data_IF_140836466666
#
_entry.id   IF_140836466666
#
_cell.length_a   1.000
_cell.length_b   1.000
_cell.length_c   1.000
_cell.angle_alpha   90.00
_cell.angle_beta   90.00
_cell.angle_gamma   90.00
#
_symmetry.space_group_name_H-M   'P 1'
#
loop_
_entity.id
_entity.type
_entity.pdbx_description
1 polymer ?
#
# COMPACT_ATOMS: atom_id res chain seq x y z
N UNK A 1 -75.91 -57.62 -22.70
CA UNK A 1 -75.84 -56.95 -21.52
C UNK A 1 -74.73 -56.56 -21.22
N UNK A 2 -74.22 -55.41 -20.97
CA UNK A 2 -73.24 -55.21 -20.12
C UNK A 2 -71.97 -56.10 -19.75
N UNK A 3 -70.89 -56.11 -19.79
CA UNK A 3 -69.74 -55.33 -18.98
C UNK A 3 -68.47 -54.85 -19.94
N UNK A 4 -67.98 -53.66 -20.14
CA UNK A 4 -66.92 -53.19 -20.55
C UNK A 4 -65.99 -53.36 -19.52
N UNK A 5 -64.39 -53.98 -19.51
CA UNK A 5 -63.75 -54.04 -18.36
C UNK A 5 -62.37 -53.21 -19.01
N UNK A 6 -62.17 -52.29 -18.67
CA UNK A 6 -60.83 -51.11 -18.27
C UNK A 6 -59.82 -52.43 -17.90
N UNK A 7 -58.78 -52.16 -18.80
CA UNK A 7 -57.19 -52.38 -18.20
C UNK A 7 -56.77 -51.27 -17.97
N UNK A 8 -55.89 -51.31 -16.98
CA UNK A 8 -55.03 -50.77 -15.74
C UNK A 8 -53.90 -50.18 -16.39
N UNK A 9 -53.52 -48.76 -17.00
CA UNK A 9 -52.33 -48.26 -17.03
C UNK A 9 -51.58 -47.85 -16.14
N UNK A 10 -50.44 -48.37 -15.67
CA UNK A 10 -49.50 -47.92 -14.78
C UNK A 10 -48.82 -46.46 -14.77
N UNK A 11 -49.30 -45.51 -14.22
CA UNK A 11 -48.74 -43.99 -14.22
C UNK A 11 -47.95 -44.88 -13.19
N UNK A 12 -46.42 -44.53 -13.37
CA UNK A 12 -45.00 -44.69 -12.46
C UNK A 12 -45.63 -43.20 -12.33
N UNK A 13 -45.57 -42.78 -10.55
CA UNK A 13 -45.47 -41.81 -9.84
C UNK A 13 -44.23 -41.47 -9.49
N UNK A 14 -43.22 -41.16 -10.74
CA UNK A 14 -41.94 -40.25 -10.25
C UNK A 14 -42.09 -38.75 -9.78
N UNK A 15 -42.04 -38.84 -8.47
CA UNK A 15 -42.08 -37.74 -7.37
C UNK A 15 -41.05 -36.39 -7.65
N UNK A 16 -41.40 -35.51 -8.50
CA UNK A 16 -40.40 -34.48 -8.77
C UNK A 16 -40.30 -33.45 -7.53
N UNK A 17 -39.15 -33.85 -7.33
CA UNK A 17 -38.64 -32.74 -5.87
C UNK A 17 -38.41 -31.93 -6.89
N UNK A 18 -38.33 -30.23 -6.48
CA UNK A 18 -37.83 -28.94 -7.19
C UNK A 18 -36.66 -29.57 -7.26
N UNK A 19 -35.87 -28.86 -8.30
CA UNK A 19 -34.58 -28.62 -8.34
C UNK A 19 -33.85 -27.73 -7.08
N UNK A 20 -32.88 -27.92 -6.21
CA UNK A 20 -32.23 -26.91 -5.19
C UNK A 20 -32.32 -25.41 -5.85
N UNK A 21 -32.39 -24.44 -4.89
CA UNK A 21 -32.79 -23.08 -4.69
C UNK A 21 -31.53 -22.80 -5.25
N UNK A 22 -30.79 -22.12 -6.20
CA UNK A 22 -29.22 -22.05 -6.84
C UNK A 22 -29.05 -20.86 -5.60
N UNK A 23 -27.74 -21.48 -5.00
CA UNK A 23 -27.12 -20.64 -3.79
C UNK A 23 -27.19 -18.98 -4.60
N UNK A 24 -27.82 -18.38 -4.16
CA UNK A 24 -27.79 -16.60 -4.40
C UNK A 24 -26.46 -16.30 -4.37
N UNK A 25 -26.04 -15.99 -5.37
CA UNK A 25 -24.69 -15.26 -4.83
C UNK A 25 -24.39 -14.27 -3.92
N UNK A 26 -23.38 -14.86 -3.24
CA UNK A 26 -23.13 -13.86 -2.01
C UNK A 26 -22.37 -12.56 -2.55
N UNK A 27 -22.72 -11.79 -2.48
CA UNK A 27 -22.60 -10.35 -2.70
C UNK A 27 -20.90 -10.37 -3.04
N UNK A 28 -20.21 -10.01 -3.49
CA UNK A 28 -18.71 -9.75 -3.63
C UNK A 28 -18.19 -9.01 -2.72
N UNK A 29 -17.36 -9.19 -1.80
CA UNK A 29 -16.76 -8.44 -0.50
C UNK A 29 -16.29 -6.89 -1.14
N UNK A 30 -16.37 -6.35 -2.29
CA UNK A 30 -16.06 -5.79 -3.05
C UNK A 30 -16.74 -4.31 -2.51
N UNK A 31 -18.41 -4.64 -2.38
CA UNK A 31 -19.73 -3.89 -2.67
C UNK A 31 -19.73 -3.61 -1.27
N UNK A 32 -19.76 -4.73 -0.14
CA UNK A 32 -19.90 -4.67 1.48
C UNK A 32 -19.24 -3.93 1.63
N UNK A 33 -17.66 -3.60 1.70
CA UNK A 33 -16.89 -2.80 2.68
C UNK A 33 -17.13 -1.41 2.61
N UNK A 34 -17.50 -0.60 1.76
CA UNK A 34 -17.30 0.79 1.61
C UNK A 34 -18.71 1.44 2.22
N UNK A 35 -20.15 0.44 2.47
CA UNK A 35 -21.33 1.26 2.95
C UNK A 35 -21.54 1.69 4.80
N UNK A 36 -19.81 1.85 5.46
CA UNK A 36 -20.11 2.34 6.39
C UNK A 36 -18.71 2.95 6.97
N UNK A 37 -18.34 3.99 5.72
CA UNK A 37 -17.28 5.09 6.94
C UNK A 37 -18.36 5.87 7.23
N UNK A 38 -17.52 6.64 8.46
CA UNK A 38 -17.78 7.49 9.27
C UNK A 38 -17.73 8.99 8.93
N UNK A 39 -18.14 9.93 9.11
CA UNK A 39 -17.58 11.24 9.40
C UNK A 39 -17.03 11.08 10.75
N UNK A 40 -15.74 11.32 11.77
CA UNK A 40 -14.81 11.72 12.54
C UNK A 40 -14.57 10.46 12.41
N UNK A 41 -14.73 9.28 11.84
CA UNK A 41 -13.83 8.31 11.85
C UNK A 41 -12.31 8.36 11.89
N UNK A 42 -11.34 7.32 12.49
CA UNK A 42 -10.12 7.44 12.03
C UNK A 42 -9.97 6.04 11.33
N UNK A 43 -9.42 6.03 9.82
CA UNK A 43 -8.47 5.44 9.01
C UNK A 43 -7.41 5.84 8.46
N UNK A 44 -6.83 4.55 7.61
CA UNK A 44 -5.88 4.96 6.60
C UNK A 44 -5.95 5.63 5.66
N UNK A 45 -5.35 6.37 4.82
CA UNK A 45 -5.27 6.87 3.26
C UNK A 45 -4.10 7.57 2.90
N UNK A 46 -4.42 7.09 1.64
CA UNK A 46 -3.13 7.55 0.57
C UNK A 46 -3.98 8.92 0.03
N UNK A 47 -2.79 9.67 1.18
CA UNK A 47 -3.16 11.52 0.46
C UNK A 47 -2.86 11.97 -0.59
N UNK A 48 -3.12 11.77 -1.50
CA UNK A 48 -3.20 12.04 -3.35
C UNK A 48 -4.23 13.25 -3.45
N UNK A 49 -3.80 14.49 -4.28
CA UNK A 49 -2.38 14.19 -5.06
C UNK A 49 -1.21 14.93 -3.86
N UNK A 50 -1.34 14.77 -2.81
CA UNK A 50 -0.07 15.71 -1.95
C UNK A 50 1.09 14.90 -1.69
N UNK A 51 0.71 13.63 -2.00
CA UNK A 51 1.38 12.92 -1.23
C UNK A 51 1.59 11.41 -2.71
N UNK A 52 2.24 11.71 -3.59
CA UNK A 52 2.55 10.42 -4.65
C UNK A 52 3.19 9.62 -4.04
N UNK A 53 3.13 8.77 -3.28
CA UNK A 53 4.54 8.00 -2.82
C UNK A 53 3.68 6.78 -3.09
N UNK A 54 2.59 6.49 -3.05
CA UNK A 54 1.07 5.06 -2.86
C UNK A 54 1.10 4.35 -1.29
N UNK A 55 1.74 5.30 -0.39
CA UNK A 55 2.05 4.87 1.43
C UNK A 55 0.54 5.19 1.88
N UNK A 56 0.39 4.76 2.80
CA UNK A 56 -1.27 4.99 4.08
C UNK A 56 -0.54 5.92 4.89
N UNK A 57 -0.99 7.16 5.48
CA UNK A 57 -1.13 7.99 6.59
C UNK A 57 -2.35 7.38 7.46
N UNK A 58 -2.06 7.59 8.16
CA UNK A 58 -3.52 8.37 9.27
C UNK A 58 -4.26 9.38 9.32
N UNK A 59 -5.37 9.51 9.13
CA UNK A 59 -6.52 10.52 9.09
C UNK A 59 -7.66 10.25 9.21
N UNK A 60 -8.34 11.18 9.41
CA UNK A 60 -9.80 11.64 9.98
C UNK A 60 -10.63 11.91 9.09
N UNK A 61 -11.74 11.12 8.62
CA UNK A 61 -12.83 11.72 8.01
C UNK A 61 -13.76 12.94 8.03
N UNK A 62 -13.41 13.87 7.34
CA UNK A 62 -14.28 15.17 7.69
C UNK A 62 -15.99 15.28 6.67
N UNK A 63 -15.72 14.77 5.74
CA UNK A 63 -17.03 14.22 4.98
C UNK A 63 -17.29 14.03 3.69
N UNK A 64 -18.05 12.73 3.60
CA UNK A 64 -18.28 11.98 2.46
C UNK A 64 -19.19 12.34 1.57
N UNK A 65 -19.07 12.46 0.23
CA UNK A 65 -19.78 12.80 -0.56
C UNK A 65 -19.47 11.33 -1.67
N UNK A 66 -20.44 10.81 -2.22
CA UNK A 66 -20.49 9.74 -2.87
C UNK A 66 -19.17 8.89 -2.19
N UNK A 67 -18.70 9.00 -3.87
CA UNK A 67 -16.75 8.61 -3.77
C UNK A 67 -15.48 9.54 -3.24
N UNK A 68 -16.03 10.66 -3.00
CA UNK A 68 -15.40 11.66 -2.93
C UNK A 68 -15.09 11.72 -1.34
N UNK A 69 -14.11 11.85 -0.47
CA UNK A 69 -14.07 11.50 1.10
C UNK A 69 -13.00 13.18 1.19
N UNK A 70 -13.34 13.92 2.05
CA UNK A 70 -12.45 14.95 2.80
C UNK A 70 -11.98 14.43 3.78
N UNK A 71 -10.88 14.13 4.10
CA UNK A 71 -9.97 14.34 5.42
C UNK A 71 -8.78 14.79 5.79
N UNK A 72 -9.12 15.01 7.27
CA UNK A 72 -7.91 15.73 7.91
C UNK A 72 -6.42 14.82 7.65
N UNK A 73 -5.44 15.27 7.74
CA UNK A 73 -4.36 14.74 7.99
C UNK A 73 -3.02 15.58 7.71
N UNK A 74 -2.14 15.64 9.21
CA UNK A 74 -1.25 16.42 9.74
C UNK A 74 -1.75 18.06 9.29
N UNK A 75 -3.21 17.86 9.57
CA UNK A 75 -3.64 19.40 10.01
C UNK A 75 -3.85 20.25 8.70
N UNK A 76 -3.86 19.32 8.25
CA UNK A 76 -3.80 19.83 6.51
C UNK A 76 -5.20 19.17 5.74
N UNK A 77 -6.41 19.41 5.59
CA UNK A 77 -7.66 19.23 4.59
C UNK A 77 -7.31 18.54 3.46
N UNK A 78 -7.55 17.48 3.02
CA UNK A 78 -7.29 17.06 1.44
C UNK A 78 -8.53 16.15 0.80
N UNK A 79 -8.70 16.18 -0.26
CA UNK A 79 -9.97 15.80 -1.04
C UNK A 79 -9.38 14.59 -1.17
N UNK A 80 -10.08 13.10 -1.11
CA UNK A 80 -9.41 11.85 -1.74
C UNK A 80 -10.73 10.68 -2.30
N UNK A 81 -10.48 10.05 -3.39
CA UNK A 81 -11.34 8.68 -3.42
C UNK A 81 -11.55 7.63 -2.07
N UNK A 82 -12.26 7.09 -1.93
CA UNK A 82 -13.04 6.13 -1.59
C UNK A 82 -12.21 4.95 -1.43
N UNK A 83 -11.50 5.01 -3.14
CA UNK A 83 -10.40 3.55 -3.55
C UNK A 83 -9.16 3.69 -2.88
N UNK A 84 -8.93 4.72 -2.00
CA UNK A 84 -7.48 5.50 -0.97
C UNK A 84 -7.80 5.10 0.34
N UNK A 85 -9.01 4.94 0.68
CA UNK A 85 -9.51 5.04 2.01
C UNK A 85 -8.93 3.20 2.52
N UNK A 86 -8.72 3.03 3.50
CA UNK A 86 -8.39 1.58 4.45
C UNK A 86 -8.88 1.87 5.95
N UNK A 87 -10.24 0.86 6.54
CA UNK A 87 -10.59 1.07 7.33
C UNK A 87 -9.59 0.73 8.49
N UNK A 88 -9.97 0.91 9.76
CA UNK A 88 -9.09 0.35 10.80
C UNK A 88 -9.32 -1.02 11.52
N UNK A 89 -8.52 -2.00 11.29
CA UNK A 89 -9.06 -3.32 11.81
C UNK A 89 -9.39 -3.12 13.36
N UNK A 90 -10.85 -3.49 13.56
CA UNK A 90 -11.07 -3.73 15.28
C UNK A 90 -10.00 -4.57 16.21
N UNK A 91 -10.00 -4.57 17.38
CA UNK A 91 -8.98 -5.12 18.56
C UNK A 91 -9.71 -6.78 18.75
N UNK A 92 -10.72 -7.16 18.22
CA UNK A 92 -11.38 -8.32 18.17
C UNK A 92 -11.04 -9.14 16.99
N UNK A 93 -9.97 -8.26 15.85
CA UNK A 93 -10.48 -9.16 14.85
C UNK A 93 -9.06 -10.43 14.66
N UNK A 94 -9.16 -11.22 14.29
CA UNK A 94 -8.28 -12.69 14.35
C UNK A 94 -7.30 -12.36 13.02
N UNK A 95 -6.13 -12.38 13.26
CA UNK A 95 -4.80 -12.25 12.45
C UNK A 95 -4.50 -13.62 11.88
N UNK A 96 -4.60 -13.97 10.83
CA UNK A 96 -4.34 -14.89 10.91
C UNK A 96 -2.35 -14.59 9.85
N UNK A 97 -2.20 -16.23 9.58
CA UNK A 97 -0.71 -16.14 8.53
C UNK A 97 -1.40 -16.11 6.95
N UNK A 98 -0.55 -15.41 6.21
CA UNK A 98 -0.94 -15.55 4.67
C UNK A 98 -2.00 -14.28 4.66
N UNK A 99 -2.75 -13.34 5.08
CA UNK A 99 -3.53 -12.71 5.18
C UNK A 99 -2.88 -11.72 4.54
N UNK A 100 -3.41 -10.91 4.03
CA UNK A 100 -2.96 -9.37 3.03
C UNK A 100 -3.41 -8.11 3.82
N UNK A 101 -1.97 -7.55 4.43
CA UNK A 101 -2.31 -6.27 5.05
C UNK A 101 -1.93 -4.95 4.84
N UNK A 102 -2.19 -3.47 5.58
CA UNK A 102 -2.13 -2.31 5.48
C UNK A 102 -1.27 -2.31 6.80
N UNK A 103 0.29 -2.78 7.22
CA UNK A 103 0.86 -1.70 8.57
C UNK A 103 1.65 -1.29 8.45
N UNK A 104 1.86 -0.72 9.86
CA UNK A 104 2.87 0.31 9.93
C UNK A 104 4.36 -0.19 9.92
N UNK A 105 5.06 0.56 8.44
CA UNK A 105 6.53 0.21 8.34
C UNK A 105 7.72 0.68 9.25
N UNK A 106 8.19 -0.18 9.50
CA UNK A 106 9.59 -0.12 10.66
C UNK A 106 10.56 0.67 10.29
N UNK A 107 10.99 1.33 8.61
CA UNK A 107 11.60 1.85 8.57
C UNK A 107 10.95 3.27 8.34
N UNK A 108 10.16 3.62 7.92
CA UNK A 108 9.31 4.92 7.71
C UNK A 108 8.43 5.53 8.48
N UNK A 109 8.96 6.61 9.49
CA UNK A 109 7.41 6.85 10.80
C UNK A 109 6.52 7.36 10.42
N UNK A 110 5.52 7.23 11.10
CA UNK A 110 4.05 7.25 10.70
C UNK A 110 3.81 6.71 9.38
N UNK A 111 4.38 5.81 8.65
CA UNK A 111 3.68 5.54 7.40
C UNK A 111 3.06 4.13 7.19
N UNK A 112 2.07 3.56 6.33
CA UNK A 112 1.63 2.15 6.30
C UNK A 112 1.93 1.39 4.98
N UNK A 113 2.24 0.63 4.37
CA UNK A 113 2.88 0.15 3.66
C UNK A 113 1.77 -1.77 3.32
N UNK A 114 1.60 -1.99 2.40
CA UNK A 114 1.29 -3.26 1.72
C UNK A 114 2.00 -4.64 2.52
N UNK A 115 1.37 -5.28 3.28
CA UNK A 115 2.52 -6.30 3.61
C UNK A 115 1.01 -7.92 3.64
N UNK A 116 1.93 -8.61 4.09
CA UNK A 116 1.69 -10.39 4.12
C UNK A 116 2.00 -10.63 6.04
N UNK A 117 0.77 -11.55 6.38
CA UNK A 117 1.17 -11.78 7.40
C UNK A 117 1.99 -13.19 7.46
N UNK A 118 3.05 -13.51 8.11
CA UNK A 118 4.37 -14.44 7.81
C UNK A 118 3.87 -15.16 9.26
N UNK A 119 3.72 -14.75 10.13
CA UNK A 119 3.16 -15.43 11.82
C UNK A 119 1.97 -14.40 12.55
N UNK A 120 1.11 -15.13 12.87
CA UNK A 120 0.40 -14.51 13.64
C UNK A 120 0.77 -14.38 15.27
N UNK A 121 1.95 -15.48 16.01
CA UNK A 121 2.66 -15.00 17.04
C UNK A 121 4.22 -15.35 17.32
N UNK A 122 5.38 -14.32 17.16
CA UNK A 122 4.71 -12.87 17.55
C UNK A 122 4.44 -12.36 16.06
N UNK A 123 3.25 -11.40 15.88
CA UNK A 123 2.94 -10.99 14.29
C UNK A 123 3.98 -10.05 13.25
N UNK A 124 4.24 -11.23 13.15
CA UNK A 124 5.47 -10.56 11.99
C UNK A 124 4.65 -10.54 10.66
N UNK A 125 5.20 -9.07 9.76
CA UNK A 125 4.83 -9.17 8.58
C UNK A 125 5.51 -9.16 7.54
N UNK A 126 5.93 -9.43 6.18
CA UNK A 126 6.23 -8.95 5.37
C UNK A 126 5.94 -7.87 4.23
N UNK A 127 6.59 -6.73 4.21
CA UNK A 127 6.24 -5.49 3.85
C UNK A 127 6.50 -6.16 2.18
N UNK A 128 5.49 -5.27 1.56
CA UNK A 128 5.95 -5.57 -0.24
C UNK A 128 7.34 -5.13 -0.85
N UNK A 129 8.51 -4.76 -0.10
CA UNK A 129 9.32 -4.24 -0.49
C UNK A 129 10.65 -4.85 0.10
N UNK A 130 10.10 -6.48 0.67
CA UNK A 130 11.07 -7.60 1.26
C UNK A 130 11.09 -7.21 2.36
N UNK A 131 10.93 -6.25 3.49
CA UNK A 131 11.21 -5.85 4.47
C UNK A 131 10.46 -6.52 5.72
N UNK A 132 10.87 -7.47 6.70
CA UNK A 132 10.19 -8.07 7.68
C UNK A 132 10.64 -7.45 8.71
N UNK A 133 8.82 -7.65 9.40
CA UNK A 133 9.20 -7.15 11.44
C UNK A 133 8.16 -7.30 11.89
N UNK A 134 8.34 -7.07 12.93
CA UNK A 134 7.70 -7.63 14.16
C UNK A 134 6.54 -6.04 14.47
N UNK A 135 5.07 -6.37 14.22
CA UNK A 135 4.33 -5.09 14.07
C UNK A 135 3.32 -5.42 15.33
N UNK A 136 3.06 -4.30 16.26
CA UNK A 136 2.29 -3.97 17.20
C UNK A 136 0.60 -4.14 15.97
N UNK A 137 -0.46 -5.81 16.78
CA UNK A 137 -1.82 -5.67 16.22
C UNK A 137 -2.69 -4.65 15.92
N UNK A 138 -2.68 -3.78 16.96
CA UNK A 138 -3.00 -2.10 16.58
C UNK A 138 -2.58 -1.26 15.61
N UNK A 139 -1.33 -1.71 14.83
CA UNK A 139 -0.97 -0.96 13.84
C UNK A 139 -1.06 -1.67 12.51
N UNK A 140 -1.74 -3.18 12.58
CA UNK A 140 -1.64 -3.77 11.48
C UNK A 140 -3.88 -3.92 11.10
N UNK A 141 -3.79 -3.91 9.77
CA UNK A 141 -5.12 -3.82 9.19
C UNK A 141 -5.47 -4.67 7.97
N UNK A 142 -6.14 -5.54 8.34
CA UNK A 142 -6.56 -6.50 6.98
C UNK A 142 -6.63 -5.21 5.70
N UNK A 143 -6.80 -6.24 4.72
CA UNK A 143 -7.03 -5.68 3.23
C UNK A 143 -7.93 -6.94 2.57
N UNK A 144 -8.65 -7.05 2.10
CA UNK A 144 -8.84 -7.90 0.47
C UNK A 144 -7.66 -8.06 -0.38
N UNK A 145 -7.71 -9.29 -0.85
CA UNK A 145 -6.54 -9.59 -1.58
C UNK A 145 -6.50 -8.70 -3.14
N UNK A 146 -7.18 -8.65 -3.09
CA UNK A 146 -7.50 -7.98 -4.82
C UNK A 146 -6.99 -6.04 -4.16
N UNK A 147 -7.37 -5.69 -3.44
CA UNK A 147 -7.29 -4.43 -3.29
C UNK A 147 -5.67 -4.42 -2.53
N UNK A 148 -4.75 -5.64 -1.94
CA UNK A 148 -3.49 -5.41 -2.02
C UNK A 148 -2.79 -5.19 -2.85
N UNK A 149 -3.27 -5.89 -4.05
CA UNK A 149 -2.45 -6.32 -5.49
C UNK A 149 -2.72 -5.32 -5.96
N UNK A 150 -4.01 -4.17 -5.73
CA UNK A 150 -3.97 -3.12 -6.75
C UNK A 150 -3.08 -1.59 -6.17
N UNK A 151 -2.89 -2.07 -4.56
CA UNK A 151 -2.42 -0.85 -3.89
C UNK A 151 -0.34 -1.24 -3.86
N UNK A 152 -0.18 -2.74 -3.93
CA UNK A 152 1.25 -2.85 -4.60
C UNK A 152 1.79 -2.57 -5.94
N UNK A 153 0.79 -2.71 -6.71
CA UNK A 153 1.10 -2.23 -8.29
C UNK A 153 1.19 -0.76 -8.51
N UNK A 154 0.06 0.15 -7.93
CA UNK A 154 0.36 1.55 -7.71
C UNK A 154 1.60 1.97 -7.11
N UNK A 155 2.22 1.36 -5.94
CA UNK A 155 3.37 1.71 -5.42
C UNK A 155 4.35 1.59 -6.68
N UNK A 156 4.63 0.20 -7.17
CA UNK A 156 5.56 0.13 -7.98
C UNK A 156 5.66 0.53 -9.15
N UNK A 157 4.60 1.04 -9.95
CA UNK A 157 4.18 1.91 -10.47
C UNK A 157 5.17 3.46 -10.44
N UNK A 158 4.65 3.95 -9.02
CA UNK A 158 5.28 5.30 -8.67
C UNK A 158 6.93 5.39 -8.42
N UNK A 159 7.35 4.06 -7.48
CA UNK A 159 8.68 4.06 -8.12
C UNK A 159 9.28 3.74 -9.30
N UNK A 160 8.88 3.27 -10.19
CA UNK A 160 9.26 3.66 -11.04
C UNK A 160 9.69 4.87 -11.92
N UNK A 161 9.16 5.77 -11.49
CA UNK A 161 9.20 7.06 -11.67
C UNK A 161 10.80 7.23 -11.87
N UNK A 162 11.67 6.97 -11.00
CA UNK A 162 12.80 7.11 -10.59
C UNK A 162 13.89 7.30 -11.67
N UNK A 163 13.22 6.26 -12.62
CA UNK A 163 14.41 5.85 -13.55
C UNK A 163 14.40 7.10 -14.19
N UNK A 164 15.73 7.04 -14.80
CA UNK A 164 16.31 8.20 -15.79
C UNK A 164 16.23 10.13 -14.82
N UNK A 165 15.75 9.73 -13.78
CA UNK A 165 16.09 11.31 -12.80
C UNK A 165 17.21 11.11 -12.39
N UNK A 166 17.41 12.44 -12.03
CA UNK A 166 18.64 12.98 -11.12
C UNK A 166 18.43 12.57 -10.10
N UNK A 167 19.62 12.26 -9.00
CA UNK A 167 19.53 12.05 -7.39
C UNK A 167 20.53 12.21 -7.16
N UNK A 168 20.37 12.67 -5.82
CA UNK A 168 21.83 12.72 -5.17
C UNK A 168 22.07 11.42 -4.52
N UNK A 169 22.67 10.75 -3.89
CA UNK A 169 22.53 9.26 -3.12
C UNK A 169 23.94 9.41 -2.93
N UNK A 170 23.99 8.23 -1.48
CA UNK A 170 25.06 7.83 -0.47
C UNK A 170 25.80 7.44 -1.72
N UNK A 171 27.43 7.36 -1.34
CA UNK A 171 28.24 6.60 -2.32
C UNK A 171 29.02 5.38 -1.42
N UNK A 172 28.47 4.36 -1.08
CA UNK A 172 28.57 3.32 0.24
C UNK A 172 30.16 3.26 0.13
N UNK A 173 31.44 3.43 -0.78
CA UNK A 173 32.45 3.22 -0.61
C UNK A 173 33.33 4.74 0.23
N UNK A 174 33.21 5.77 -0.23
CA UNK A 174 33.57 6.93 0.23
C UNK A 174 32.64 7.79 1.77
N UNK A 175 31.01 7.12 1.12
CA UNK A 175 30.42 7.60 2.21
C UNK A 175 29.75 9.26 1.69
N UNK A 176 30.46 9.63 1.38
CA UNK A 176 29.56 10.87 0.12
C UNK A 176 28.53 11.07 -0.63
N UNK A 177 27.72 11.92 -0.38
CA UNK A 177 26.74 12.08 -1.43
C UNK A 177 27.26 12.51 -2.08
N UNK A 178 26.92 12.32 -3.58
CA UNK A 178 27.01 12.64 -5.02
C UNK A 178 25.70 12.45 -5.76
N UNK A 179 26.28 13.66 -6.67
CA UNK A 179 25.37 13.51 -8.09
C UNK A 179 25.15 12.42 -9.14
N UNK A 180 23.93 11.84 -9.37
CA UNK A 180 23.61 10.60 -10.41
C UNK A 180 22.59 10.70 -10.69
N UNK A 181 22.68 9.67 -11.64
CA UNK A 181 21.27 9.40 -12.70
C UNK A 181 20.68 7.91 -12.08
N UNK A 182 19.25 7.72 -12.19
CA UNK A 182 18.83 6.12 -11.42
C UNK A 182 18.90 5.47 -12.92
N UNK A 183 19.75 4.18 -13.15
CA UNK A 183 19.15 4.00 -14.74
C UNK A 183 18.22 2.90 -14.33
N UNK A 184 18.34 2.27 -13.60
CA UNK A 184 17.21 0.97 -13.19
C UNK A 184 17.15 0.74 -11.83
N UNK A 185 15.76 -0.20 -11.70
CA UNK A 185 15.11 -0.32 -10.22
C UNK A 185 15.59 -1.30 -9.97
N UNK A 186 16.10 -2.12 -8.87
CA UNK A 186 16.61 -3.57 -8.42
C UNK A 186 15.23 -3.95 -8.31
N UNK A 187 14.67 -5.15 -8.91
CA UNK A 187 13.86 -6.12 -8.20
C UNK A 187 12.76 -5.17 -7.70
N UNK A 188 12.14 -5.46 -6.21
CA UNK A 188 10.92 -5.77 -5.30
C UNK A 188 11.96 -5.10 -4.25
N UNK A 189 13.30 -4.38 -4.24
CA UNK A 189 13.78 -4.21 -3.00
C UNK A 189 14.38 -3.08 -2.48
N UNK A 190 13.55 -1.97 -3.09
CA UNK A 190 13.23 -0.88 -2.91
C UNK A 190 15.54 0.15 -3.44
N UNK A 191 15.68 -0.84 -3.99
CA UNK A 191 16.95 -0.41 -4.17
C UNK A 191 17.20 0.12 -6.10
N UNK A 192 18.16 0.71 -6.46
CA UNK A 192 18.57 1.15 -7.52
C UNK A 192 19.62 1.31 -7.78
N UNK A 193 19.42 1.02 -9.30
CA UNK A 193 21.02 1.91 -10.23
C UNK A 193 21.31 3.00 -10.20
N UNK A 194 22.55 3.58 -9.72
CA UNK A 194 22.58 4.73 -9.70
C UNK A 194 24.19 5.22 -10.38
N UNK A 195 24.34 5.25 -11.68
CA UNK A 195 25.38 6.05 -12.56
C UNK A 195 25.78 7.59 -11.98
N UNK A 196 27.01 7.09 -11.62
CA UNK A 196 27.92 8.84 -10.45
C UNK A 196 28.05 9.72 -11.89
N UNK A 197 27.93 11.25 -11.55
CA UNK A 197 28.19 11.67 -12.56
C UNK A 197 29.74 12.27 -12.58
N UNK A 198 30.36 11.76 -13.80
CA UNK A 198 31.60 12.24 -13.46
C UNK A 198 32.83 11.31 -13.95
N UNK A 199 32.31 10.03 -13.45
CA UNK A 199 33.30 8.88 -13.71
C UNK A 199 32.27 7.56 -14.05
N UNK A 200 31.47 7.65 -14.96
CA UNK A 200 30.73 6.59 -15.01
C UNK A 200 31.02 5.48 -14.93
N UNK A 201 30.83 5.23 -13.15
CA UNK A 201 30.65 4.30 -12.33
C UNK A 201 29.65 3.77 -12.15
N UNK A 202 28.32 3.12 -11.74
CA UNK A 202 27.43 2.49 -11.40
C UNK A 202 27.54 1.94 -10.18
N UNK A 203 26.76 1.94 -9.39
CA UNK A 203 26.58 1.16 -7.92
C UNK A 203 25.25 1.19 -7.63
N UNK A 204 24.86 0.05 -7.03
CA UNK A 204 23.28 -0.45 -6.01
C UNK A 204 23.44 0.43 -5.01
N UNK A 205 21.95 0.91 -4.79
CA UNK A 205 21.68 2.41 -3.83
C UNK A 205 20.25 2.34 -3.06
N UNK A 206 20.04 2.02 -1.70
CA UNK A 206 18.72 1.49 -1.35
C UNK A 206 18.15 3.31 -1.49
N UNK A 207 16.83 3.43 -1.76
CA UNK A 207 16.47 4.42 -1.42
C UNK A 207 16.21 5.07 -0.48
N UNK A 208 16.63 4.88 0.84
CA UNK A 208 16.28 5.87 2.28
C UNK A 208 18.28 6.11 1.84
N UNK A 209 18.84 6.00 1.25
CA UNK A 209 20.17 6.75 1.28
C UNK A 209 20.17 8.01 -0.43
N UNK A 210 18.86 7.75 -1.00
CA UNK A 210 18.66 8.61 -2.17
C UNK A 210 17.81 9.79 -2.03
N UNK A 211 18.36 10.76 -2.78
CA UNK A 211 16.86 12.17 -2.58
C UNK A 211 17.07 12.51 -3.70
N UNK A 212 15.59 13.12 -4.15
CA UNK A 212 15.36 13.71 -6.09
C UNK A 212 13.82 14.33 -5.94
N UNK A 213 13.64 14.07 -7.00
CA UNK A 213 12.60 14.93 -7.17
C UNK A 213 10.92 13.78 -6.38
N UNK A 214 11.26 12.59 -6.44
CA UNK A 214 9.76 12.30 -5.70
C UNK A 214 10.25 11.89 -4.02
N UNK A 215 11.20 12.13 -3.37
CA UNK A 215 11.59 11.74 -2.17
C UNK A 215 10.62 12.26 -1.77
N UNK A 216 9.93 11.97 -0.03
CA UNK A 216 8.89 12.42 0.57
C UNK A 216 9.45 13.60 1.40
N UNK A 217 8.55 14.67 0.77
CA UNK A 217 8.39 16.17 0.66
C UNK A 217 8.59 16.39 2.59
N UNK A 218 9.53 16.69 2.99
CA UNK A 218 9.60 17.19 4.89
C UNK A 218 9.62 18.83 4.84
N UNK A 219 8.58 19.37 6.01
CA UNK A 219 9.05 20.75 5.91
C UNK A 219 9.96 20.93 6.63
N UNK A 220 11.56 21.73 6.38
CA UNK A 220 12.59 21.81 7.38
C UNK A 220 11.98 22.98 8.17
N UNK A 221 12.66 22.37 9.48
CA UNK A 221 12.97 23.64 10.75
C UNK A 221 14.07 24.04 10.85
N UNK A 222 14.36 25.05 11.29
CA UNK A 222 15.78 25.46 11.76
C UNK A 222 16.52 24.64 12.70
N UNK A 223 17.63 23.97 12.92
CA UNK A 223 18.15 22.77 13.75
C UNK A 223 18.12 21.38 12.58
N UNK A 224 16.96 21.28 11.77
CA UNK A 224 17.27 20.21 10.99
C UNK A 224 18.37 19.82 9.98
N UNK A 225 18.54 18.35 10.16
CA UNK A 225 19.82 17.87 9.38
C UNK A 225 19.15 18.00 8.00
N UNK A 226 20.33 18.24 7.11
CA UNK A 226 20.13 18.28 5.86
C UNK A 226 21.78 17.60 4.94
N UNK A 227 21.16 17.95 4.47
CA UNK A 227 22.43 17.20 2.69
C UNK A 227 22.84 18.32 2.75
N UNK A 228 23.65 18.72 2.15
CA UNK A 228 23.79 20.61 1.56
C UNK A 228 25.20 20.31 0.88
N UNK A 229 25.56 20.85 -0.31
CA UNK A 229 26.26 20.64 -1.59
C UNK A 229 27.65 21.86 -0.97
N UNK A 230 28.06 21.04 -0.75
CA UNK A 230 29.58 22.02 -0.26
C UNK A 230 30.67 22.77 -1.19
N UNK A 231 30.33 22.33 -2.32
CA UNK A 231 30.99 22.84 -3.55
C UNK A 231 30.24 22.59 -4.82
N UNK A 232 30.24 23.34 -5.84
CA UNK A 232 29.48 23.68 -6.74
C UNK A 232 30.25 22.78 -8.46
N UNK A 233 31.78 22.78 -7.99
CA UNK A 233 32.43 22.34 -9.11
C UNK A 233 32.63 20.48 -8.85
N UNK A 234 32.18 20.06 -7.67
CA UNK A 234 32.34 18.79 -7.25
C UNK A 234 31.15 18.05 -7.29
N UNK A 235 29.85 18.73 -6.83
CA UNK A 235 28.95 18.21 -6.51
C UNK A 235 29.03 17.55 -5.24
N UNK A 236 29.95 17.73 -4.72
CA UNK A 236 30.05 16.94 -3.06
C UNK A 236 28.63 17.78 -2.17
N UNK A 237 27.99 16.92 -1.48
CA UNK A 237 27.26 17.13 -0.44
C UNK A 237 27.64 16.22 1.14
N UNK A 238 27.51 16.96 1.77
CA UNK A 238 27.84 16.60 3.29
C UNK A 238 26.91 16.78 4.40
N UNK A 239 26.62 15.80 5.27
CA UNK A 239 25.42 16.21 6.56
C UNK A 239 26.29 17.93 7.13
N UNK A 240 24.85 18.33 7.29
CA UNK A 240 25.16 19.46 7.78
C UNK A 240 23.31 20.43 9.03
N UNK A 241 23.50 21.39 9.00
CA UNK A 241 22.38 21.87 10.22
C UNK A 241 21.84 22.90 9.24
N UNK A 242 20.39 22.96 9.10
CA UNK A 242 19.73 23.57 8.43
C UNK A 242 19.05 24.73 9.13
#
# INVERSE_FOLDING_TARGET
MTTVSKASSKKSSKSITPPPKAPTPEPSIKTAYLDQLKVNQQVLSRITPEIEDGWFYSAQVISIDGEKVRVSYSSKIVDVTMADIVKLTGPDVTLEAEATVIARHPHYQQTYAPGVIVSSSPLQIRFYDGTESIIPKAEVHLVDFERFEDFVDNIIQLESRWVNESVVARDDKTGIYKLGTVKERVANAHEYVIEWRGDNTSTIQHYSCMFGKYSKAKSLQTGDHVIACSDKNTWHYYPAIG
#
